data_IF_107105607899
#
_entry.id   IF_107105607899
#
_cell.length_a   1.000
_cell.length_b   1.000
_cell.length_c   1.000
_cell.angle_alpha   90.00
_cell.angle_beta   90.00
_cell.angle_gamma   90.00
#
_symmetry.space_group_name_H-M   'P 1'
#
loop_
_entity.id
_entity.type
_entity.pdbx_description
1 polymer ?
#
# COMPACT_ATOMS: atom_id res chain seq x y z
N UNK A 1 31.73 7.96 21.11
CA UNK A 1 30.37 8.86 20.37
C UNK A 1 29.77 9.75 21.41
N UNK A 2 29.56 10.65 21.18
CA UNK A 2 28.92 11.67 21.64
C UNK A 2 27.49 11.28 22.28
N UNK A 3 26.86 11.34 23.63
CA UNK A 3 26.06 11.30 24.17
C UNK A 3 24.49 11.95 23.13
N UNK A 4 25.30 13.03 22.67
CA UNK A 4 24.09 14.05 21.89
C UNK A 4 24.25 13.41 19.98
N UNK A 5 24.46 12.67 19.71
CA UNK A 5 24.53 12.09 18.59
C UNK A 5 22.76 11.90 17.41
N UNK A 6 22.73 11.56 18.56
CA UNK A 6 21.11 10.60 18.16
C UNK A 6 20.21 11.45 18.17
N UNK A 7 20.18 12.44 19.51
CA UNK A 7 19.05 13.75 19.34
C UNK A 7 19.53 15.21 18.22
N UNK A 8 21.03 15.43 18.04
CA UNK A 8 21.52 16.19 16.95
C UNK A 8 20.93 15.28 15.93
N UNK A 9 20.60 14.02 14.96
CA UNK A 9 20.30 13.38 13.78
C UNK A 9 18.76 13.56 14.29
N UNK A 10 18.14 12.90 15.30
CA UNK A 10 16.38 13.30 15.36
C UNK A 10 16.20 14.89 14.83
N UNK A 11 16.91 15.49 15.35
CA UNK A 11 16.81 17.62 15.33
C UNK A 11 16.92 17.54 13.89
N UNK A 12 18.01 17.06 13.19
CA UNK A 12 18.12 16.84 11.50
C UNK A 12 16.80 16.63 10.98
N UNK A 13 16.52 15.08 10.90
CA UNK A 13 15.66 14.51 10.37
C UNK A 13 14.36 15.72 10.56
N UNK A 14 13.74 16.59 11.89
CA UNK A 14 12.92 16.72 11.74
C UNK A 14 12.57 18.10 11.16
N UNK A 15 14.01 19.24 11.46
CA UNK A 15 13.93 20.67 11.52
C UNK A 15 14.80 20.47 9.50
N UNK A 16 15.61 20.02 9.55
CA UNK A 16 16.55 19.90 7.90
C UNK A 16 15.89 19.11 7.14
N UNK A 17 15.02 18.27 7.64
CA UNK A 17 14.51 17.27 6.11
C UNK A 17 13.10 17.37 6.50
N UNK A 18 12.19 18.09 7.56
CA UNK A 18 10.72 18.03 7.81
C UNK A 18 9.92 16.68 7.60
N UNK A 19 10.44 15.98 8.34
CA UNK A 19 10.11 14.52 8.35
C UNK A 19 9.03 14.83 9.40
N UNK A 20 7.69 14.39 9.80
CA UNK A 20 6.76 13.97 10.66
C UNK A 20 7.38 13.19 11.85
N UNK A 21 6.89 13.23 13.02
CA UNK A 21 7.51 13.14 14.15
C UNK A 21 7.70 11.05 14.33
N UNK A 22 6.45 10.08 13.71
CA UNK A 22 6.44 8.85 13.27
C UNK A 22 7.86 8.25 12.25
N UNK A 23 7.91 9.38 11.40
CA UNK A 23 8.58 9.13 10.10
C UNK A 23 10.01 8.95 10.80
N UNK A 24 10.40 10.38 11.32
CA UNK A 24 11.86 10.52 12.31
C UNK A 24 11.63 9.25 12.76
N UNK A 25 11.38 9.21 13.63
CA UNK A 25 11.66 7.79 14.57
C UNK A 25 11.22 6.58 14.05
N UNK A 26 11.03 6.16 13.13
CA UNK A 26 11.05 4.84 11.78
C UNK A 26 12.98 5.47 11.38
N UNK A 27 12.76 5.98 10.69
CA UNK A 27 14.77 6.19 10.55
C UNK A 27 15.38 6.19 11.40
N UNK A 28 15.36 6.45 12.85
CA UNK A 28 16.59 6.67 13.77
C UNK A 28 16.37 4.91 14.57
N UNK A 29 14.70 4.16 14.39
CA UNK A 29 14.86 2.52 14.14
C UNK A 29 15.60 2.09 13.34
N UNK A 30 15.52 1.56 12.42
CA UNK A 30 16.35 1.41 11.32
C UNK A 30 18.06 1.96 11.55
N UNK A 31 18.45 3.28 12.02
CA UNK A 31 19.90 3.62 12.37
C UNK A 31 20.20 2.54 13.64
N UNK A 32 18.81 2.22 14.92
CA UNK A 32 19.33 1.78 15.63
C UNK A 32 19.79 0.20 15.58
N UNK A 33 18.83 -0.97 14.07
CA UNK A 33 19.43 -1.95 13.99
C UNK A 33 20.80 -1.93 13.42
N UNK A 34 21.21 -0.58 12.47
CA UNK A 34 22.67 -0.48 11.99
C UNK A 34 23.89 -0.72 13.07
N UNK A 35 23.26 -0.28 14.27
CA UNK A 35 24.04 0.33 15.57
C UNK A 35 24.38 -0.60 16.15
N UNK A 36 23.41 -1.80 16.48
CA UNK A 36 22.90 -2.98 17.15
C UNK A 36 23.77 -3.96 16.80
N UNK A 37 24.22 -3.94 15.01
CA UNK A 37 25.03 -5.05 14.34
C UNK A 37 26.89 -4.31 15.11
N UNK A 38 26.54 -3.66 14.64
CA UNK A 38 28.21 -2.88 14.85
C UNK A 38 28.84 -3.19 16.20
N UNK A 39 27.15 -3.33 17.36
CA UNK A 39 27.49 -3.30 18.81
C UNK A 39 28.47 -5.34 18.78
N UNK A 40 26.96 -5.80 18.44
CA UNK A 40 27.37 -7.27 17.66
C UNK A 40 28.94 -7.63 17.53
N UNK A 41 29.09 -7.00 16.68
CA UNK A 41 30.08 -7.23 15.78
C UNK A 41 31.74 -6.89 16.93
N UNK A 42 31.66 -5.66 18.14
CA UNK A 42 32.43 -5.63 18.52
C UNK A 42 33.42 -4.06 17.83
N UNK A 43 32.45 -3.49 16.47
CA UNK A 43 33.16 -2.33 16.00
C UNK A 43 32.57 -1.36 16.79
N UNK A 44 31.74 -1.04 17.63
CA UNK A 44 31.69 0.15 18.57
C UNK A 44 31.88 -0.25 20.16
N UNK A 45 32.40 0.18 20.98
CA UNK A 45 32.06 0.12 22.78
C UNK A 45 31.01 0.20 23.60
N UNK A 46 30.16 1.81 23.10
CA UNK A 46 29.28 1.66 23.21
C UNK A 46 27.58 2.19 22.59
N UNK A 47 26.49 1.97 23.14
CA UNK A 47 25.21 1.78 22.31
C UNK A 47 25.14 3.44 22.88
N UNK A 48 25.02 4.56 20.70
CA UNK A 48 24.49 5.55 21.51
C UNK A 48 23.08 5.80 21.49
N UNK A 49 22.03 4.71 21.53
CA UNK A 49 20.90 4.95 21.57
C UNK A 49 20.54 4.61 22.93
N UNK A 50 21.46 3.92 24.21
CA UNK A 50 20.93 3.22 25.35
C UNK A 50 20.52 4.12 26.23
N UNK A 51 20.09 5.68 26.29
CA UNK A 51 19.44 6.92 26.78
C UNK A 51 18.24 6.82 26.07
N UNK A 52 18.02 6.71 24.57
CA UNK A 52 17.53 7.43 23.79
C UNK A 52 15.87 6.35 23.94
N UNK A 53 14.83 7.21 24.43
CA UNK A 53 13.61 6.54 24.23
C UNK A 53 12.59 6.90 22.98
N UNK A 54 12.13 6.70 22.55
CA UNK A 54 11.32 6.77 20.58
C UNK A 54 10.31 6.95 21.45
N UNK A 55 9.63 8.02 21.07
CA UNK A 55 7.79 8.31 21.16
C UNK A 55 7.44 8.36 19.95
N UNK A 56 6.36 7.78 19.62
CA UNK A 56 5.32 7.67 18.43
C UNK A 56 4.63 8.71 19.21
N UNK A 57 3.70 9.36 17.90
CA UNK A 57 2.18 10.15 18.17
C UNK A 57 1.00 9.46 17.95
N UNK A 58 0.32 9.13 18.46
CA UNK A 58 -1.13 8.21 17.71
C UNK A 58 -1.46 9.21 16.56
N UNK A 59 -1.91 8.22 15.54
CA UNK A 59 -2.55 8.93 14.73
C UNK A 59 -3.41 7.96 14.35
N UNK A 60 -4.81 9.26 13.98
CA UNK A 60 -6.00 8.24 13.19
C UNK A 60 -6.06 8.08 12.01
N UNK A 61 -6.32 6.74 11.47
CA UNK A 61 -5.82 6.08 10.37
C UNK A 61 -7.53 6.79 9.57
N UNK A 62 -7.53 8.33 8.58
CA UNK A 62 -8.61 8.36 7.75
C UNK A 62 -8.83 7.24 7.00
N UNK A 63 -10.10 7.04 6.76
CA UNK A 63 -10.71 6.12 5.77
C UNK A 63 -12.24 6.61 4.86
N UNK A 64 -12.27 6.02 3.57
CA UNK A 64 -13.38 6.62 3.06
C UNK A 64 -14.65 5.38 3.63
N UNK A 65 -15.44 6.61 3.43
CA UNK A 65 -17.05 6.39 3.74
C UNK A 65 -17.70 5.82 2.84
N UNK A 66 -18.53 4.63 2.45
CA UNK A 66 -19.42 4.53 1.76
C UNK A 66 -19.91 5.76 0.85
N UNK A 67 -20.12 6.50 0.45
CA UNK A 67 -20.70 7.46 0.44
C UNK A 67 -19.34 8.35 -1.00
N UNK A 68 -18.06 8.44 -0.35
CA UNK A 68 -17.41 8.54 -0.81
C UNK A 68 -16.81 7.53 -2.09
N UNK A 69 -16.82 6.30 -1.48
CA UNK A 69 -16.84 5.25 -2.40
C UNK A 69 -17.38 5.27 -3.63
N UNK A 70 -18.68 5.37 -3.10
CA UNK A 70 -19.96 5.72 -4.32
C UNK A 70 -19.55 6.76 -5.57
N UNK A 71 -19.33 8.13 -5.25
CA UNK A 71 -18.71 9.10 -5.92
C UNK A 71 -17.64 8.75 -6.44
N UNK A 72 -16.51 8.28 -5.94
CA UNK A 72 -15.32 7.47 -6.73
C UNK A 72 -15.84 6.47 -8.20
N UNK A 73 -16.85 5.88 -7.66
CA UNK A 73 -17.08 4.81 -8.41
C UNK A 73 -18.05 5.41 -9.61
N UNK A 74 -18.95 6.51 -9.75
CA UNK A 74 -19.58 6.97 -10.51
C UNK A 74 -18.66 8.16 -11.20
N UNK A 75 -17.53 8.35 -10.71
CA UNK A 75 -16.72 9.25 -11.62
C UNK A 75 -16.30 9.24 -13.00
N UNK A 76 -16.96 10.17 -13.88
CA UNK A 76 -16.51 9.64 -15.16
C UNK A 76 -14.67 10.57 -15.29
N UNK A 77 -14.08 9.55 -15.85
CA UNK A 77 -12.60 10.49 -16.52
C UNK A 77 -12.63 10.52 -17.70
N UNK A 78 -12.40 11.30 -18.40
CA UNK A 78 -11.99 11.47 -20.11
C UNK A 78 -10.79 10.99 -20.38
N UNK A 79 -9.25 10.62 -19.56
CA UNK A 79 -7.97 9.90 -19.11
C UNK A 79 -8.70 8.64 -19.02
N UNK A 80 -8.40 7.80 -20.00
CA UNK A 80 -8.50 6.69 -19.20
C UNK A 80 -7.46 5.56 -18.47
N UNK A 81 -6.12 6.80 -18.47
CA UNK A 81 -5.30 5.99 -17.86
C UNK A 81 -5.89 6.01 -16.21
N UNK A 82 -6.52 7.65 -15.86
CA UNK A 82 -7.15 8.07 -14.31
C UNK A 82 -8.23 6.84 -14.23
N UNK A 83 -8.97 6.61 -15.71
CA UNK A 83 -10.22 5.75 -15.40
C UNK A 83 -9.76 4.23 -14.95
N UNK A 84 -8.75 3.76 -15.03
CA UNK A 84 -8.00 2.37 -15.17
C UNK A 84 -7.75 2.71 -13.65
N UNK A 85 -6.99 3.51 -13.22
CA UNK A 85 -6.58 3.60 -11.88
C UNK A 85 -7.61 4.17 -10.68
N UNK A 86 -8.62 4.43 -10.93
CA UNK A 86 -10.07 4.10 -10.23
C UNK A 86 -10.75 3.00 -10.18
N UNK A 87 -10.46 2.24 -11.34
CA UNK A 87 -11.02 0.89 -11.63
C UNK A 87 -10.43 0.04 -10.67
N UNK A 88 -8.92 -0.30 -10.95
CA UNK A 88 -7.94 -1.22 -10.23
C UNK A 88 -8.43 -0.63 -8.32
N UNK A 89 -8.47 0.59 -8.14
CA UNK A 89 -8.63 0.85 -6.49
C UNK A 89 -10.01 0.59 -6.14
N UNK A 90 -11.21 0.53 -7.06
CA UNK A 90 -12.18 0.09 -6.36
C UNK A 90 -12.37 -1.79 -6.60
N UNK A 91 -11.74 -2.26 -6.96
CA UNK A 91 -11.90 -3.58 -7.32
C UNK A 91 -10.99 -3.83 -5.89
N UNK A 92 -9.62 -3.39 -5.30
CA UNK A 92 -9.00 -3.64 -3.79
C UNK A 92 -10.16 -3.24 -3.46
N UNK A 93 -11.32 -2.23 -3.31
CA UNK A 93 -11.74 -1.83 -1.95
C UNK A 93 -12.77 -3.01 -2.11
N UNK A 94 -12.96 -3.63 -3.27
CA UNK A 94 -14.41 -4.61 -2.98
C UNK A 94 -14.19 -6.15 -2.75
N UNK A 95 -12.58 -6.23 -2.92
CA UNK A 95 -12.34 -7.47 -2.72
C UNK A 95 -11.22 -7.81 -1.33
N UNK A 96 -10.85 -6.55 -1.04
CA UNK A 96 -9.22 -6.15 0.22
C UNK A 96 -8.41 -6.49 0.11
N UNK A 97 -8.00 -6.99 -0.99
CA UNK A 97 -6.50 -7.44 -1.81
C UNK A 97 -5.86 -6.56 -1.80
N UNK A 98 -4.36 -6.39 -1.23
CA UNK A 98 -3.64 -5.30 -1.25
C UNK A 98 -3.08 -4.77 -2.80
N UNK A 99 -2.58 -4.11 -3.27
CA UNK A 99 -2.29 -3.83 -4.72
C UNK A 99 -1.24 -4.50 -4.85
N UNK A 100 0.01 -4.76 -4.73
CA UNK A 100 0.71 -6.14 -4.80
C UNK A 100 0.17 -7.71 -4.99
N UNK A 101 -0.47 -7.71 -4.27
CA UNK A 101 -1.71 -9.04 -4.78
C UNK A 101 -2.06 -8.69 -6.19
N UNK A 102 -3.45 -7.59 -6.32
CA UNK A 102 -3.95 -7.15 -7.56
C UNK A 102 -2.77 -7.58 -8.91
N UNK A 103 -1.70 -6.84 -8.77
CA UNK A 103 -1.07 -6.66 -9.63
C UNK A 103 -0.48 -8.01 -10.22
N UNK A 104 -0.63 -9.05 -9.53
CA UNK A 104 0.13 -10.16 -9.42
C UNK A 104 -1.19 -11.14 -9.90
N UNK A 105 -2.33 -10.63 -10.23
CA UNK A 105 -3.49 -11.29 -9.87
C UNK A 105 -3.64 -11.87 -11.52
N UNK A 106 -4.10 -13.40 -11.82
CA UNK A 106 -3.86 -13.83 -13.15
C UNK A 106 -5.44 -14.85 -13.09
N UNK A 107 -5.59 -15.87 -14.73
CA UNK A 107 -6.46 -16.48 -14.82
C UNK A 107 -6.76 -17.71 -13.55
N UNK A 108 -5.08 -18.47 -13.41
CA UNK A 108 -5.23 -19.07 -12.75
C UNK A 108 -6.05 -19.37 -10.84
N UNK A 109 -5.81 -17.85 -10.89
CA UNK A 109 -6.17 -17.12 -9.59
C UNK A 109 -8.09 -17.67 -9.31
N UNK A 110 -8.56 -17.71 -10.34
CA UNK A 110 -9.80 -17.46 -10.73
C UNK A 110 -10.41 -18.96 -10.59
N UNK A 111 -11.23 -18.85 -9.24
CA UNK A 111 -12.46 -20.51 -9.47
C UNK A 111 -13.45 -19.85 -9.28
N UNK A 112 -14.45 -21.16 -10.09
CA UNK A 112 -15.62 -21.07 -9.79
C UNK A 112 -16.06 -21.95 -8.61
N UNK A 113 -17.21 -21.65 -7.98
CA UNK A 113 -17.37 -23.03 -6.84
C UNK A 113 -18.97 -23.80 -7.99
N UNK A 114 -19.29 -24.65 -6.95
CA UNK A 114 -20.06 -25.39 -7.46
C UNK A 114 -21.62 -24.89 -7.79
N UNK A 115 -21.50 -23.73 -7.43
CA UNK A 115 -22.99 -22.77 -7.54
C UNK A 115 -22.75 -22.09 -8.59
N UNK A 116 -21.73 -21.95 -9.45
CA UNK A 116 -21.08 -21.20 -10.29
C UNK A 116 -20.59 -20.03 -10.11
N UNK A 117 -20.61 -19.22 -8.56
CA UNK A 117 -19.93 -18.33 -8.15
C UNK A 117 -18.52 -18.39 -8.74
N UNK A 118 -17.98 -17.02 -8.74
CA UNK A 118 -16.63 -16.85 -8.93
C UNK A 118 -16.15 -16.17 -7.96
N UNK A 119 -14.40 -16.89 -7.06
CA UNK A 119 -13.88 -16.62 -6.04
C UNK A 119 -12.59 -16.40 -6.68
N UNK A 120 -11.81 -15.41 -5.72
CA UNK A 120 -10.29 -15.36 -6.06
C UNK A 120 -9.89 -16.54 -5.24
N UNK A 121 -8.66 -17.12 -4.96
CA UNK A 121 -7.79 -17.92 -4.25
C UNK A 121 -6.24 -17.61 -4.65
N UNK A 122 -5.73 -16.92 -3.88
CA UNK A 122 -4.66 -16.44 -3.97
C UNK A 122 -4.04 -16.71 -3.35
N UNK A 123 -2.55 -16.80 -2.40
CA UNK A 123 -1.44 -16.49 -1.27
C UNK A 123 -1.01 -14.74 -1.29
N UNK A 124 -1.43 -14.41 -0.76
CA UNK A 124 -1.59 -12.97 0.01
C UNK A 124 0.55 -12.88 -0.23
N UNK A 125 0.89 -11.89 -0.65
CA UNK A 125 2.74 -11.70 -1.09
C UNK A 125 3.13 -11.81 0.22
N UNK A 126 2.85 -10.69 0.88
CA UNK A 126 3.56 -10.59 2.50
C UNK A 126 3.27 -12.02 3.55
N UNK A 127 2.50 -12.25 3.69
CA UNK A 127 1.72 -13.78 4.60
C UNK A 127 2.23 -14.92 4.34
N UNK A 128 1.99 -14.60 2.79
CA UNK A 128 1.97 -16.22 2.24
C UNK A 128 0.70 -17.01 2.69
N UNK A 129 -0.41 -16.38 3.74
CA UNK A 129 -1.47 -17.09 3.78
C UNK A 129 -2.29 -16.74 2.85
N UNK A 130 -3.42 -18.36 2.30
CA UNK A 130 -4.10 -18.22 0.97
C UNK A 130 -5.04 -17.09 1.74
N UNK A 131 -6.31 -16.68 0.61
CA UNK A 131 -7.35 -15.86 0.48
C UNK A 131 -8.10 -16.81 -0.41
N UNK A 132 -9.50 -16.38 0.05
CA UNK A 132 -10.22 -16.96 -0.54
C UNK A 132 -11.45 -15.82 -0.64
N UNK A 133 -12.02 -15.40 -1.82
CA UNK A 133 -12.34 -13.90 -1.63
C UNK A 133 -13.75 -14.09 -2.93
N UNK A 134 -14.45 -14.08 -2.12
CA UNK A 134 -15.79 -13.84 -3.21
C UNK A 134 -15.86 -12.81 -4.45
N UNK A 135 -15.67 -12.93 -5.37
CA UNK A 135 -16.35 -11.93 -6.64
C UNK A 135 -17.44 -11.13 -6.54
N UNK A 136 -17.84 -10.43 -5.86
CA UNK A 136 -18.90 -9.21 -5.55
C UNK A 136 -19.18 -8.35 -6.76
N UNK A 137 -20.26 -8.55 -7.40
CA UNK A 137 -20.94 -8.00 -8.85
C UNK A 137 -20.09 -6.99 -9.46
N UNK A 138 -19.73 -5.13 -8.13
CA UNK A 138 -18.69 -4.62 -8.85
C UNK A 138 -17.69 -5.17 -9.31
N UNK A 139 -16.50 -5.70 -8.81
CA UNK A 139 -15.47 -6.57 -8.82
C UNK A 139 -15.40 -7.40 -10.26
N UNK A 140 -16.98 -8.07 -10.36
CA UNK A 140 -17.13 -8.83 -11.25
C UNK A 140 -16.94 -7.92 -12.84
N UNK A 141 -18.02 -6.99 -12.67
CA UNK A 141 -17.88 -5.91 -14.05
C UNK A 141 -16.59 -5.72 -14.31
N UNK A 142 -15.73 -5.13 -13.19
CA UNK A 142 -14.12 -4.55 -13.31
C UNK A 142 -13.48 -5.45 -13.93
N UNK A 143 -13.30 -7.21 -14.16
CA UNK A 143 -12.70 -8.16 -14.46
C UNK A 143 -13.44 -8.29 -15.57
N UNK A 144 -14.32 -7.94 -15.77
CA UNK A 144 -14.92 -8.17 -17.24
C UNK A 144 -14.34 -6.87 -18.66
N UNK A 145 -14.45 -5.86 -18.28
CA UNK A 145 -14.23 -4.67 -18.75
C UNK A 145 -12.60 -4.58 -19.33
N UNK A 146 -11.67 -5.78 -18.73
CA UNK A 146 -10.44 -5.80 -18.76
C UNK A 146 -9.67 -7.11 -19.41
N UNK A 147 -10.81 -7.60 -19.67
CA UNK A 147 -11.06 -9.34 -20.21
C UNK A 147 -9.51 -9.42 -21.50
N UNK A 148 -9.65 -8.49 -22.00
CA UNK A 148 -8.90 -8.36 -23.34
C UNK A 148 -7.48 -7.89 -23.01
N UNK A 149 -7.27 -6.84 -21.99
CA UNK A 149 -5.78 -6.89 -21.25
C UNK A 149 -5.55 -8.13 -20.88
N UNK A 150 -6.72 -8.96 -20.40
CA UNK A 150 -5.95 -10.23 -19.28
C UNK A 150 -5.39 -11.39 -20.59
N UNK A 151 -6.14 -11.26 -21.81
CA UNK A 151 -5.57 -12.13 -22.62
C UNK A 151 -4.43 -12.11 -23.27
N UNK A 152 -3.60 -10.56 -23.42
CA UNK A 152 -2.56 -10.39 -24.00
C UNK A 152 -1.73 -10.63 -22.85
N UNK A 153 -1.63 -10.10 -21.67
CA UNK A 153 -0.71 -10.06 -20.42
C UNK A 153 -0.25 -10.70 -19.73
N UNK A 154 -1.53 -11.82 -19.78
CA UNK A 154 -1.63 -13.11 -18.37
C UNK A 154 -2.07 -12.73 -17.22
N UNK A 155 -2.12 -10.93 -16.18
CA UNK A 155 -2.68 -10.52 -15.69
C UNK A 155 -3.78 -9.93 -15.59
N UNK A 156 -4.96 -10.01 -15.15
CA UNK A 156 -6.52 -9.71 -14.99
C UNK A 156 -6.32 -8.62 -14.79
N UNK A 157 -5.95 -7.35 -14.79
CA UNK A 157 -5.87 -6.04 -14.22
C UNK A 157 -3.86 -5.13 -14.94
N UNK A 158 -4.85 -4.06 -15.50
CA UNK A 158 -3.48 -3.83 -15.73
C UNK A 158 -2.75 -3.00 -14.83
N UNK A 159 -2.49 -3.55 -13.96
CA UNK A 159 -1.89 -2.55 -12.96
C UNK A 159 -0.49 -1.85 -13.24
N UNK A 160 -0.82 -0.24 -13.06
CA UNK A 160 0.42 0.34 -13.18
C UNK A 160 1.45 0.48 -11.81
N UNK A 161 2.65 1.10 -12.11
CA UNK A 161 3.56 0.81 -10.78
C UNK A 161 3.05 1.81 -9.72
N UNK A 162 3.89 1.14 -8.49
CA UNK A 162 3.26 1.41 -7.45
C UNK A 162 2.95 3.53 -7.48
N UNK A 163 3.99 3.89 -7.55
CA UNK A 163 4.38 5.80 -8.13
C UNK A 163 3.22 6.13 -8.76
N UNK A 164 3.00 5.92 -9.87
CA UNK A 164 1.76 6.46 -10.66
C UNK A 164 0.72 6.60 -9.87
N UNK A 165 0.38 4.95 -9.72
CA UNK A 165 -1.14 4.55 -8.82
C UNK A 165 -1.12 5.41 -7.57
N UNK A 166 -0.47 5.67 -7.08
CA UNK A 166 -0.14 6.93 -5.70
C UNK A 166 -0.78 7.92 -6.22
N UNK A 167 0.34 8.52 -7.13
CA UNK A 167 -0.41 9.95 -8.20
C UNK A 167 -1.48 10.22 -8.60
N UNK A 168 -2.09 9.15 -9.25
CA UNK A 168 -3.24 9.27 -10.12
C UNK A 168 -4.62 9.19 -8.67
N UNK A 169 -4.27 8.49 -7.97
CA UNK A 169 -5.09 8.41 -6.58
C UNK A 169 -5.58 9.66 -6.16
N UNK A 170 -4.26 10.68 -6.39
CA UNK A 170 -4.38 11.66 -5.46
C UNK A 170 -5.34 12.80 -6.70
N UNK A 171 -5.20 12.34 -7.56
CA UNK A 171 -6.08 13.47 -8.69
C UNK A 171 -7.21 12.77 -8.64
N UNK A 172 -7.56 11.56 -8.67
CA UNK A 172 -9.05 10.94 -8.20
C UNK A 172 -9.48 11.84 -7.13
N UNK A 173 -8.77 11.77 -5.99
CA UNK A 173 -9.19 12.29 -4.98
C UNK A 173 -9.87 13.93 -4.93
N UNK A 174 -8.80 14.30 -5.65
CA UNK A 174 -8.78 15.70 -6.07
C UNK A 174 -10.44 15.87 -6.67
N UNK A 175 -10.42 15.45 -7.77
CA UNK A 175 -11.82 15.38 -8.55
C UNK A 175 -13.38 14.75 -7.97
N UNK A 176 -12.73 14.00 -7.17
CA UNK A 176 -14.21 13.69 -6.30
C UNK A 176 -14.21 14.56 -4.89
N UNK A 177 -13.22 15.57 -4.82
CA UNK A 177 -13.47 16.32 -3.56
C UNK A 177 -13.06 15.51 -2.42
N UNK A 178 -12.45 14.58 -2.79
CA UNK A 178 -12.19 13.65 -1.27
C UNK A 178 -10.55 14.58 -0.60
#
# INVERSE_FOLDING_TARGET
MEANFISKFDAFLKIEKGCAQNSAITRLKNLKKIIRVALENDWIKKDPFAYYRFKLEETDPEFLTMDEIKIILAKEFSIKRVEQVRDIFVFCIFTGLAFSDVKDLSHEHLVKDNKGELWIRKNHQKTKIMCNIPVLPVAASILDKYKDVAECTGKLLPVLCNQRMNSYLKEIADACGI
#
